data_IF_063266940087
#
_entry.id   IF_063266940087
#
_cell.length_a   1.000
_cell.length_b   1.000
_cell.length_c   1.000
_cell.angle_alpha   90.00
_cell.angle_beta   90.00
_cell.angle_gamma   90.00
#
_symmetry.space_group_name_H-M   'P 1'
#
loop_
_entity.id
_entity.type
_entity.pdbx_description
1 polymer ?
#
# COMPACT_ATOMS: atom_id res chain seq x y z
N UNK A 1 -17.89 -8.39 -19.55
CA UNK A 1 -16.56 -8.64 -20.90
C UNK A 1 -15.77 -9.62 -19.31
N UNK A 2 -15.81 -10.41 -18.71
CA UNK A 2 -15.17 -11.24 -17.99
C UNK A 2 -13.68 -11.47 -19.48
N UNK A 3 -13.58 -10.51 -20.15
CA UNK A 3 -12.65 -10.45 -20.55
C UNK A 3 -11.90 -10.41 -18.95
N UNK A 4 -11.57 -11.47 -18.35
CA UNK A 4 -10.59 -11.71 -17.53
C UNK A 4 -9.20 -11.49 -17.95
N UNK A 5 -8.47 -10.58 -18.33
CA UNK A 5 -7.25 -10.62 -17.73
C UNK A 5 -7.27 -10.52 -16.04
N UNK A 6 -7.49 -12.17 -15.77
CA UNK A 6 -7.02 -12.56 -14.79
C UNK A 6 -5.08 -12.00 -14.71
N UNK A 7 -4.70 -10.82 -13.59
CA UNK A 7 -3.60 -10.56 -13.81
C UNK A 7 -2.90 -11.31 -12.47
N UNK A 8 -3.75 -12.26 -12.03
CA UNK A 8 -3.33 -13.63 -11.85
C UNK A 8 -3.35 -14.69 -12.52
N UNK A 9 -4.13 -14.76 -13.97
CA UNK A 9 -3.97 -15.46 -14.80
C UNK A 9 -2.64 -15.98 -15.70
N UNK A 10 -1.96 -14.49 -16.23
CA UNK A 10 -1.50 -14.15 -16.92
C UNK A 10 0.38 -15.26 -16.35
N UNK A 11 0.05 -15.06 -14.98
CA UNK A 11 1.18 -15.53 -13.90
C UNK A 11 0.97 -17.12 -14.30
N UNK A 12 -0.34 -17.54 -14.20
CA UNK A 12 -1.08 -18.91 -13.97
C UNK A 12 -0.98 -19.66 -15.47
N UNK A 13 -1.41 -19.44 -15.93
CA UNK A 13 -2.12 -19.48 -17.55
C UNK A 13 -1.18 -18.93 -18.51
N UNK A 14 -1.37 -19.24 -19.21
CA UNK A 14 -0.82 -18.79 -20.98
C UNK A 14 -2.69 -18.97 -21.68
N UNK A 15 -3.00 -18.01 -21.82
CA UNK A 15 -4.18 -17.76 -22.48
C UNK A 15 -3.77 -17.09 -24.19
N UNK A 16 -5.32 -17.53 -24.75
CA UNK A 16 -5.39 -16.91 -25.63
C UNK A 16 -6.95 -16.88 -26.16
N UNK A 17 -7.34 -15.40 -26.02
CA UNK A 17 -8.55 -15.32 -26.70
C UNK A 17 -8.96 -15.67 -28.12
N UNK A 18 -10.12 -16.18 -28.15
CA UNK A 18 -10.65 -17.02 -29.86
C UNK A 18 -10.68 -15.37 -30.20
N UNK A 19 -11.00 -13.98 -29.51
CA UNK A 19 -11.24 -12.65 -30.63
C UNK A 19 -10.10 -12.46 -31.06
N UNK A 20 -8.69 -12.54 -30.19
CA UNK A 20 -7.08 -12.11 -30.73
C UNK A 20 -6.80 -13.00 -31.71
N UNK A 21 -7.01 -14.13 -31.69
CA UNK A 21 -6.59 -15.00 -32.52
C UNK A 21 -7.16 -14.56 -33.95
N UNK A 22 -8.59 -13.91 -33.70
CA UNK A 22 -9.43 -13.54 -35.36
C UNK A 22 -8.70 -12.55 -35.76
N UNK A 23 -8.16 -11.43 -35.11
CA UNK A 23 -7.52 -10.12 -35.53
C UNK A 23 -5.95 -10.34 -35.72
N UNK A 24 -5.46 -11.54 -35.75
CA UNK A 24 -4.82 -11.70 -35.99
C UNK A 24 -4.61 -12.29 -37.52
N UNK A 25 -5.29 -12.90 -37.92
CA UNK A 25 -5.95 -13.51 -38.91
C UNK A 25 -6.40 -12.24 -39.72
N UNK A 26 -7.27 -11.10 -39.32
CA UNK A 26 -7.82 -9.98 -40.40
C UNK A 26 -6.13 -9.54 -40.80
N UNK A 27 -5.16 -9.31 -39.52
CA UNK A 27 -4.17 -8.29 -39.88
C UNK A 27 -3.18 -9.53 -40.82
N UNK A 28 -3.26 -10.65 -40.63
CA UNK A 28 -2.64 -11.37 -41.96
C UNK A 28 -3.11 -11.27 -43.04
N UNK A 29 -4.32 -10.60 -43.63
CA UNK A 29 -5.40 -10.65 -44.88
C UNK A 29 -5.83 -12.70 -45.13
N UNK A 30 -6.18 -12.79 -43.82
CA UNK A 30 -6.74 -14.09 -44.15
C UNK A 30 -8.38 -13.96 -43.78
N UNK A 31 -8.73 -13.08 -43.23
CA UNK A 31 -9.80 -13.22 -42.95
C UNK A 31 -10.56 -11.45 -43.04
N UNK A 32 -11.81 -11.06 -43.73
CA UNK A 32 -11.81 -9.52 -43.67
C UNK A 32 -12.94 -9.46 -42.54
N UNK A 33 -13.06 -7.76 -42.24
CA UNK A 33 -13.61 -7.22 -40.74
C UNK A 33 -15.34 -7.87 -40.89
N UNK A 34 -15.70 -7.86 -42.04
CA UNK A 34 -17.46 -8.10 -41.68
C UNK A 34 -17.40 -9.95 -41.25
N UNK A 35 -16.46 -10.95 -42.42
CA UNK A 35 -16.03 -12.14 -41.72
C UNK A 35 -15.45 -12.54 -40.12
N UNK A 36 -15.21 -11.58 -39.90
CA UNK A 36 -14.24 -11.63 -38.17
C UNK A 36 -15.66 -11.50 -37.13
N UNK A 37 -16.37 -10.76 -37.45
CA UNK A 37 -17.54 -9.54 -36.40
C UNK A 37 -18.50 -10.90 -36.83
N UNK A 38 -18.48 -11.82 -37.73
CA UNK A 38 -19.75 -12.81 -37.63
C UNK A 38 -18.91 -13.99 -37.03
N UNK A 39 -18.01 -14.55 -37.21
CA UNK A 39 -17.21 -15.63 -36.63
C UNK A 39 -16.81 -15.26 -34.64
N UNK A 40 -16.89 -13.91 -34.42
CA UNK A 40 -16.64 -13.46 -33.08
C UNK A 40 -18.49 -13.70 -32.30
N UNK A 41 -18.98 -13.74 -33.09
CA UNK A 41 -20.40 -14.21 -32.44
C UNK A 41 -20.59 -15.61 -32.04
N UNK A 42 -20.30 -16.23 -30.67
CA UNK A 42 -20.33 -17.06 -30.38
C UNK A 42 -21.33 -17.90 -29.39
N UNK A 43 -22.58 -18.47 -29.68
CA UNK A 43 -23.82 -19.01 -28.98
C UNK A 43 -23.18 -19.47 -27.49
N UNK A 44 -24.11 -19.74 -26.60
CA UNK A 44 -24.06 -20.17 -25.07
C UNK A 44 -23.19 -21.70 -25.64
N UNK A 45 -24.01 -22.49 -26.32
CA UNK A 45 -23.97 -23.89 -26.80
C UNK A 45 -23.25 -23.79 -28.10
N UNK A 46 -23.08 -24.90 -28.58
CA UNK A 46 -22.07 -25.22 -30.17
C UNK A 46 -23.27 -25.17 -30.98
N UNK A 47 -24.31 -25.83 -30.84
CA UNK A 47 -25.77 -25.81 -31.60
C UNK A 47 -26.32 -24.52 -31.89
N UNK A 48 -26.03 -23.64 -31.37
CA UNK A 48 -26.02 -22.17 -31.49
C UNK A 48 -25.25 -21.03 -32.43
N UNK A 49 -23.97 -21.37 -32.68
CA UNK A 49 -23.44 -21.28 -33.23
C UNK A 49 -24.01 -20.82 -35.16
N UNK A 50 -22.99 -19.87 -35.85
CA UNK A 50 -23.14 -20.01 -37.07
C UNK A 50 -22.54 -20.82 -37.56
N UNK A 51 -23.12 -21.37 -38.93
CA UNK A 51 -22.44 -22.29 -39.88
C UNK A 51 -20.55 -22.00 -40.05
N UNK A 52 -20.55 -20.39 -39.78
CA UNK A 52 -19.63 -19.53 -40.22
C UNK A 52 -18.51 -19.74 -38.90
N UNK A 53 -19.12 -19.33 -37.92
CA UNK A 53 -18.63 -19.11 -36.59
C UNK A 53 -17.79 -20.41 -35.98
N UNK A 54 -18.66 -21.43 -36.33
CA UNK A 54 -18.44 -23.24 -36.39
C UNK A 54 -17.34 -23.72 -36.86
N UNK A 55 -17.20 -23.13 -38.44
CA UNK A 55 -15.17 -23.47 -39.18
C UNK A 55 -14.47 -23.02 -38.38
N UNK A 56 -14.74 -21.55 -37.88
CA UNK A 56 -13.57 -20.88 -37.13
C UNK A 56 -13.24 -21.47 -35.95
N UNK A 57 -13.94 -21.90 -35.00
CA UNK A 57 -14.32 -22.63 -33.64
C UNK A 57 -13.04 -23.85 -33.82
N UNK A 58 -13.55 -24.73 -35.05
CA UNK A 58 -13.04 -25.77 -35.29
C UNK A 58 -11.16 -25.75 -35.53
N UNK A 59 -10.94 -24.86 -36.19
CA UNK A 59 -9.83 -24.55 -37.06
C UNK A 59 -9.09 -23.72 -35.44
N UNK A 60 -9.65 -22.83 -35.01
CA UNK A 60 -8.87 -22.15 -33.52
C UNK A 60 -8.63 -23.42 -32.67
N UNK A 61 -9.83 -24.36 -32.25
CA UNK A 61 -9.76 -25.58 -31.49
C UNK A 61 -8.88 -26.41 -31.92
N UNK A 62 -8.13 -27.17 -32.66
CA UNK A 62 -7.66 -27.56 -33.60
C UNK A 62 -5.88 -26.84 -33.31
N UNK A 63 -5.77 -25.92 -33.68
CA UNK A 63 -4.65 -25.30 -33.49
C UNK A 63 -4.26 -25.35 -32.45
N UNK A 64 -4.59 -24.79 -30.96
CA UNK A 64 -3.76 -24.85 -29.97
C UNK A 64 -4.21 -25.80 -29.06
N UNK A 65 -4.98 -26.61 -29.49
CA UNK A 65 -4.82 -28.38 -28.78
C UNK A 65 -3.72 -28.96 -29.63
N UNK A 66 -3.45 -28.88 -30.67
CA UNK A 66 -1.63 -29.35 -31.20
C UNK A 66 -0.93 -28.64 -31.09
N UNK A 67 -0.72 -27.48 -30.14
CA UNK A 67 0.20 -26.90 -29.53
C UNK A 67 -0.21 -27.59 -28.07
N UNK A 68 -0.94 -27.51 -27.11
CA UNK A 68 -1.24 -28.56 -26.08
C UNK A 68 -1.73 -27.04 -25.03
N UNK A 69 -2.48 -26.68 -25.51
CA UNK A 69 -3.48 -25.74 -24.93
C UNK A 69 -4.76 -26.81 -24.85
N UNK A 70 -5.75 -26.16 -23.78
CA UNK A 70 -6.63 -26.52 -23.32
C UNK A 70 -7.74 -25.38 -23.81
N UNK A 71 -8.97 -25.72 -24.83
CA UNK A 71 -9.70 -24.46 -25.11
C UNK A 71 -10.84 -24.91 -24.20
N UNK A 72 -11.32 -23.38 -24.26
CA UNK A 72 -13.10 -23.77 -22.99
C UNK A 72 -13.65 -23.03 -23.82
N UNK A 73 -15.25 -23.04 -23.43
CA UNK A 73 -16.48 -22.24 -23.75
C UNK A 73 -16.76 -21.45 -22.10
N UNK A 74 -16.83 -20.20 -22.32
CA UNK A 74 -16.97 -19.45 -21.20
C UNK A 74 -18.59 -18.81 -21.52
N UNK A 75 -19.79 -19.28 -20.59
CA UNK A 75 -20.48 -18.17 -20.77
C UNK A 75 -19.91 -16.72 -20.82
N UNK A 76 -20.63 -15.71 -21.12
CA UNK A 76 -20.77 -14.23 -21.07
C UNK A 76 -21.25 -13.75 -20.18
N UNK A 77 -20.52 -13.42 -18.93
CA UNK A 77 -21.48 -12.93 -17.40
C UNK A 77 -21.26 -11.23 -17.48
N UNK A 78 -22.69 -10.77 -17.97
CA UNK A 78 -22.85 -9.44 -17.48
C UNK A 78 -23.19 -9.06 -16.06
N UNK A 79 -21.73 -8.12 -15.24
CA UNK A 79 -22.06 -7.85 -13.73
C UNK A 79 -22.20 -6.85 -13.54
N UNK A 80 -23.31 -6.39 -13.09
CA UNK A 80 -23.71 -5.32 -12.40
C UNK A 80 -23.35 -5.03 -11.03
N UNK A 81 -23.38 -4.13 -10.32
CA UNK A 81 -23.02 -4.13 -9.08
C UNK A 81 -24.22 -4.82 -8.72
N UNK A 82 -25.46 -5.04 -9.07
CA UNK A 82 -27.11 -5.80 -8.07
C UNK A 82 -27.29 -6.78 -9.00
N UNK A 83 -26.54 -6.89 -9.81
CA UNK A 83 -27.13 -8.53 -10.42
C UNK A 83 -25.95 -9.35 -11.84
N UNK A 84 -26.04 -10.38 -11.97
CA UNK A 84 -25.33 -11.40 -12.62
C UNK A 84 -26.43 -11.84 -13.59
N UNK A 85 -25.82 -11.30 -14.88
CA UNK A 85 -26.79 -11.74 -15.95
C UNK A 85 -26.20 -12.45 -16.99
N UNK A 86 -26.36 -13.77 -17.47
CA UNK A 86 -25.91 -14.61 -17.93
C UNK A 86 -25.79 -13.96 -19.85
N UNK A 87 -25.05 -13.24 -20.68
CA UNK A 87 -25.49 -12.62 -21.77
C UNK A 87 -25.78 -13.84 -23.00
N UNK A 88 -26.30 -13.28 -24.20
CA UNK A 88 -26.66 -14.44 -25.45
C UNK A 88 -25.59 -14.85 -26.06
N UNK A 89 -24.62 -14.57 -25.29
CA UNK A 89 -23.38 -15.46 -26.30
C UNK A 89 -22.32 -15.57 -25.46
N UNK A 90 -20.95 -16.71 -26.04
CA UNK A 90 -20.03 -16.75 -25.35
C UNK A 90 -18.79 -16.54 -25.55
N UNK A 91 -17.55 -16.70 -25.20
CA UNK A 91 -16.05 -16.63 -24.91
C UNK A 91 -15.46 -17.28 -25.29
N UNK A 92 -14.66 -18.06 -25.92
CA UNK A 92 -13.61 -19.12 -26.12
C UNK A 92 -12.53 -18.52 -25.49
N UNK A 93 -11.47 -19.38 -25.19
CA UNK A 93 -10.12 -19.08 -24.54
C UNK A 93 -9.34 -20.50 -24.55
N UNK A 94 -8.19 -20.37 -25.37
CA UNK A 94 -7.23 -21.37 -25.11
C UNK A 94 -6.36 -21.16 -23.80
N UNK A 95 -6.25 -22.11 -22.83
CA UNK A 95 -5.14 -22.06 -22.02
C UNK A 95 -4.21 -23.06 -21.64
N UNK A 96 -3.35 -22.99 -21.35
CA UNK A 96 -2.02 -23.97 -21.04
C UNK A 96 -1.69 -23.40 -19.22
N UNK A 97 -1.95 -24.13 -18.33
CA UNK A 97 -1.01 -23.92 -17.11
C UNK A 97 0.33 -23.87 -16.82
N UNK A 98 1.13 -23.00 -16.50
CA UNK A 98 2.34 -22.65 -16.31
C UNK A 98 2.15 -23.55 -14.84
N UNK A 99 3.59 -24.12 -14.92
CA UNK A 99 4.27 -24.91 -13.69
C UNK A 99 4.46 -23.66 -12.50
N UNK A 100 4.59 -24.68 -11.51
CA UNK A 100 3.63 -23.55 -10.17
C UNK A 100 5.21 -23.09 -10.21
N UNK A 101 6.89 -23.60 -10.47
CA UNK A 101 7.77 -23.10 -9.82
C UNK A 101 8.01 -21.55 -11.31
N UNK A 102 8.07 -21.94 -12.54
CA UNK A 102 7.54 -20.61 -13.45
C UNK A 102 6.64 -19.68 -12.81
N UNK A 103 5.90 -19.74 -12.52
CA UNK A 103 4.40 -19.41 -11.71
C UNK A 103 5.37 -18.27 -10.45
N UNK A 104 6.03 -18.83 -9.53
CA UNK A 104 6.66 -17.92 -8.60
C UNK A 104 7.75 -17.12 -9.05
N UNK A 105 8.37 -17.94 -9.90
CA UNK A 105 9.72 -16.81 -10.79
C UNK A 105 8.83 -15.77 -11.37
N UNK A 106 7.94 -15.70 -12.17
CA UNK A 106 7.25 -14.48 -12.60
C UNK A 106 6.51 -13.93 -11.74
N UNK A 107 6.33 -14.22 -10.61
CA UNK A 107 5.74 -13.61 -9.74
C UNK A 107 6.68 -12.77 -9.29
N UNK A 108 7.75 -13.22 -8.09
CA UNK A 108 8.61 -12.43 -7.79
C UNK A 108 9.73 -11.31 -8.89
N UNK A 109 9.87 -11.90 -9.51
CA UNK A 109 10.80 -10.76 -10.71
C UNK A 109 9.91 -9.79 -11.40
N UNK A 110 8.43 -9.87 -11.46
CA UNK A 110 7.64 -8.78 -11.82
C UNK A 110 7.02 -8.49 -10.78
N UNK A 111 7.31 -8.57 -9.42
CA UNK A 111 6.87 -7.25 -8.52
C UNK A 111 7.49 -5.96 -8.57
N UNK A 112 8.88 -6.27 -9.18
CA UNK A 112 9.42 -4.56 -9.43
C UNK A 112 9.54 -4.00 -10.59
N UNK A 113 9.00 -3.53 -10.86
CA UNK A 113 9.45 -2.50 -12.90
C UNK A 113 9.97 -0.98 -11.99
N UNK A 114 11.29 -0.80 -13.26
CA UNK A 114 11.80 0.49 -13.06
C UNK A 114 11.37 1.59 -14.02
N UNK A 115 10.48 1.97 -13.88
CA UNK A 115 9.88 3.16 -15.36
C UNK A 115 11.37 4.06 -16.13
N UNK A 116 12.55 4.27 -15.32
CA UNK A 116 13.30 4.72 -16.21
C UNK A 116 14.29 4.05 -17.31
N UNK A 117 13.97 2.69 -17.54
CA UNK A 117 14.41 1.73 -18.31
C UNK A 117 12.87 1.49 -19.29
N UNK A 118 11.62 1.81 -19.03
CA UNK A 118 10.54 1.99 -20.00
C UNK A 118 10.53 3.29 -20.68
N UNK A 119 11.11 3.00 -21.80
CA UNK A 119 11.19 4.38 -22.79
C UNK A 119 9.72 4.66 -23.20
N UNK A 120 9.16 5.55 -23.32
CA UNK A 120 8.30 5.46 -24.59
C UNK A 120 8.73 5.45 -25.86
N UNK A 121 8.26 4.56 -26.81
CA UNK A 121 8.06 4.50 -28.53
C UNK A 121 8.83 5.53 -28.72
N UNK A 122 7.68 6.64 -28.95
CA UNK A 122 8.08 7.90 -30.10
C UNK A 122 8.90 8.65 -29.90
N UNK A 123 9.78 9.00 -30.91
CA UNK A 123 11.08 9.66 -31.06
C UNK A 123 11.39 10.74 -30.87
N UNK A 124 11.53 11.15 -29.45
CA UNK A 124 11.72 12.22 -28.65
C UNK A 124 13.12 12.71 -28.38
N UNK A 125 13.60 14.00 -29.03
CA UNK A 125 14.94 14.73 -29.55
C UNK A 125 15.23 15.07 -28.09
N UNK A 126 15.24 14.96 -26.97
CA UNK A 126 15.95 15.27 -25.88
C UNK A 126 15.29 14.28 -24.98
N UNK A 127 15.59 12.85 -25.05
CA UNK A 127 15.65 12.05 -23.91
C UNK A 127 16.60 12.51 -22.46
N UNK A 128 15.92 12.35 -21.57
CA UNK A 128 16.90 12.34 -20.02
C UNK A 128 16.36 12.55 -19.06
N UNK A 129 17.20 12.53 -18.29
CA UNK A 129 16.78 13.26 -16.92
C UNK A 129 17.26 15.27 -16.61
N UNK A 130 15.85 15.55 -15.82
CA UNK A 130 16.15 16.53 -15.44
C UNK A 130 15.92 17.21 -14.29
N UNK A 131 17.40 17.71 -12.95
CA UNK A 131 17.09 17.88 -12.17
C UNK A 131 16.91 19.09 -11.73
N UNK A 132 15.37 20.15 -10.84
CA UNK A 132 15.26 21.38 -10.82
C UNK A 132 14.98 21.84 -8.87
N UNK A 133 15.27 22.32 -8.86
CA UNK A 133 15.26 23.11 -7.58
C UNK A 133 13.76 23.94 -7.27
N UNK A 134 13.72 24.01 -8.37
CA UNK A 134 12.35 25.04 -8.44
C UNK A 134 11.58 24.27 -9.53
N UNK A 135 10.19 23.88 -9.33
CA UNK A 135 9.88 23.31 -10.54
C UNK A 135 9.07 24.19 -11.28
N UNK A 136 9.12 24.38 -12.29
CA UNK A 136 8.27 25.54 -12.92
C UNK A 136 6.32 25.25 -12.86
N UNK A 137 6.52 24.09 -13.02
CA UNK A 137 4.93 23.68 -12.71
C UNK A 137 4.40 24.07 -11.16
N UNK A 138 5.08 24.28 -10.68
CA UNK A 138 5.25 25.07 -9.35
C UNK A 138 5.08 26.56 -9.21
N UNK A 139 5.05 27.43 -9.96
CA UNK A 139 5.33 28.55 -10.40
C UNK A 139 6.79 29.16 -10.06
N UNK A 140 7.49 28.17 -10.26
CA UNK A 140 9.12 28.50 -10.18
C UNK A 140 9.55 29.54 -9.39
N UNK A 141 9.40 29.75 -8.09
CA UNK A 141 10.03 30.47 -7.43
C UNK A 141 9.75 29.32 -5.91
N UNK A 142 9.03 28.77 -5.82
CA UNK A 142 8.72 28.12 -4.49
C UNK A 142 10.02 26.57 -4.60
N UNK A 143 10.14 26.47 -3.49
CA UNK A 143 11.41 25.44 -3.52
C UNK A 143 10.54 24.39 -3.55
N UNK A 144 10.76 23.09 -4.89
CA UNK A 144 10.48 22.14 -5.36
C UNK A 144 11.07 21.50 -5.81
N UNK A 145 11.85 20.52 -5.06
CA UNK A 145 13.13 19.77 -5.59
C UNK A 145 12.42 18.58 -6.65
N UNK A 146 12.96 18.12 -7.78
CA UNK A 146 12.09 17.27 -8.10
C UNK A 146 13.24 16.80 -9.42
N UNK A 147 13.21 15.63 -9.93
CA UNK A 147 13.94 14.63 -11.02
C UNK A 147 12.47 14.08 -12.06
N UNK A 148 13.23 15.38 -13.28
CA UNK A 148 12.37 15.00 -14.61
C UNK A 148 13.11 13.97 -15.30
N UNK A 149 12.25 12.74 -15.41
CA UNK A 149 12.21 12.44 -16.51
C UNK A 149 11.38 12.41 -18.18
N UNK A 150 12.50 13.19 -19.13
CA UNK A 150 11.94 13.03 -20.48
C UNK A 150 12.03 11.69 -21.40
N UNK A 151 10.55 11.17 -21.84
CA UNK A 151 10.44 10.40 -22.64
C UNK A 151 10.28 9.11 -22.14
N UNK A 152 10.03 9.01 -20.55
CA UNK A 152 9.88 7.73 -20.20
C UNK A 152 8.17 7.92 -19.56
N UNK A 153 7.34 6.51 -19.43
CA UNK A 153 6.21 6.85 -19.26
C UNK A 153 5.50 7.91 -17.64
N UNK A 154 6.74 8.36 -16.78
CA UNK A 154 6.24 8.85 -16.08
C UNK A 154 7.42 10.27 -15.98
N UNK A 155 6.56 11.43 -16.06
CA UNK A 155 7.67 12.88 -16.29
C UNK A 155 8.03 12.94 -14.95
N UNK A 156 7.47 12.83 -14.00
CA UNK A 156 8.22 12.79 -12.52
C UNK A 156 8.47 11.68 -12.07
N UNK A 157 9.87 11.89 -11.95
CA UNK A 157 10.48 10.41 -11.32
C UNK A 157 10.52 10.42 -9.86
N UNK A 158 10.86 11.38 -9.31
CA UNK A 158 10.99 11.89 -7.74
C UNK A 158 10.45 13.12 -7.42
N UNK A 159 9.83 13.74 -6.79
CA UNK A 159 9.77 14.95 -6.50
C UNK A 159 8.94 15.21 -4.68
N UNK A 160 9.18 16.43 -4.06
CA UNK A 160 8.77 16.51 -2.81
C UNK A 160 7.45 17.41 -3.15
N UNK A 161 6.47 16.94 -1.61
CA UNK A 161 5.18 17.68 -1.63
C UNK A 161 4.87 17.77 -0.31
N UNK A 162 4.21 18.62 0.45
CA UNK A 162 3.45 18.91 1.44
C UNK A 162 2.61 17.96 1.82
N UNK A 163 2.56 17.12 1.45
CA UNK A 163 1.27 15.64 1.22
C UNK A 163 2.04 14.76 1.85
N UNK A 164 1.92 13.91 2.95
CA UNK A 164 2.67 12.75 3.66
C UNK A 164 2.28 12.13 2.22
N UNK A 165 3.34 10.91 2.00
CA UNK A 165 4.57 10.52 2.91
C UNK A 165 5.63 11.61 2.61
N UNK A 166 5.40 13.14 2.09
CA UNK A 166 6.38 13.91 1.88
C UNK A 166 7.26 13.95 0.40
N UNK A 167 7.80 12.53 0.26
CA UNK A 167 8.73 12.62 -1.05
C UNK A 167 8.11 11.28 -2.10
N UNK A 168 7.90 11.48 -3.13
CA UNK A 168 7.36 10.53 -4.25
C UNK A 168 7.89 10.33 -5.20
N UNK A 169 7.30 9.30 -5.52
CA UNK A 169 8.26 8.62 -6.51
C UNK A 169 7.76 7.91 -7.76
N UNK A 170 8.07 7.85 -8.73
CA UNK A 170 7.39 7.24 -10.24
C UNK A 170 8.38 6.51 -10.94
N UNK A 171 9.53 6.04 -10.15
CA UNK A 171 10.54 5.29 -11.14
C UNK A 171 10.69 3.90 -10.76
N UNK A 172 9.91 3.50 -9.66
CA UNK A 172 9.75 1.98 -9.12
C UNK A 172 8.39 2.13 -8.82
N UNK A 173 7.83 1.34 -9.68
CA UNK A 173 6.06 0.53 -9.73
C UNK A 173 6.52 -1.08 -9.20
N UNK A 174 5.50 -1.15 -8.26
CA UNK A 174 5.09 -2.31 -7.35
C UNK A 174 4.19 -3.26 -7.69
N UNK A 175 4.27 -4.11 -8.22
CA UNK A 175 2.98 -4.77 -8.54
C UNK A 175 2.92 -6.33 -7.50
N UNK A 176 1.77 -5.72 -6.42
CA UNK A 176 1.40 -6.49 -5.85
C UNK A 176 -0.10 -8.25 -6.10
N UNK A 177 -0.51 -7.53 -7.57
CA UNK A 177 -1.35 -7.84 -7.77
C UNK A 177 -2.94 -6.78 -8.34
N UNK A 178 -3.48 -7.29 -9.08
CA UNK A 178 -4.71 -6.62 -9.49
C UNK A 178 -6.34 -6.87 -9.05
N UNK A 179 -6.73 -5.58 -8.28
CA UNK A 179 -7.83 -6.02 -7.86
C UNK A 179 -8.92 -5.91 -8.58
N UNK A 180 -10.01 -7.20 -8.53
CA UNK A 180 -11.27 -6.91 -9.57
C UNK A 180 -12.77 -6.65 -8.94
N UNK A 181 -12.18 -7.14 -7.44
CA UNK A 181 -13.65 -6.94 -6.82
C UNK A 181 -14.08 -6.00 -5.81
N UNK A 182 -12.82 -4.95 -5.40
CA UNK A 182 -12.85 -4.27 -4.41
C UNK A 182 -12.30 -2.86 -4.97
N UNK A 183 -11.39 -2.53 -5.73
CA UNK A 183 -11.14 -1.65 -6.80
C UNK A 183 -11.10 -2.35 -8.43
N UNK A 184 -11.75 -2.20 -9.41
CA UNK A 184 -11.59 -3.10 -10.23
C UNK A 184 -10.12 -2.15 -11.50
N UNK A 185 -9.66 -3.19 -11.31
CA UNK A 185 -8.56 -3.46 -12.50
C UNK A 185 -7.68 -2.34 -11.99
N UNK A 186 -7.84 -2.04 -10.67
CA UNK A 186 -6.45 -1.17 -9.96
C UNK A 186 -5.48 -2.43 -9.43
N UNK A 187 -4.18 -2.28 -9.50
CA UNK A 187 -3.14 -2.76 -8.64
C UNK A 187 -3.14 -2.62 -6.84
N UNK A 188 -3.14 -4.15 -6.65
CA UNK A 188 -2.94 -3.92 -4.94
C UNK A 188 -2.55 -2.37 -4.49
N UNK A 189 -0.90 -2.71 -4.96
CA UNK A 189 -0.32 -1.57 -4.13
C UNK A 189 -0.78 -0.19 -4.25
N UNK A 190 -1.25 0.13 -5.23
CA UNK A 190 -1.80 1.55 -5.82
C UNK A 190 -2.99 1.37 -4.94
N UNK A 191 -3.98 0.83 -5.12
CA UNK A 191 -5.37 0.52 -4.42
C UNK A 191 -5.22 1.02 -2.64
N UNK A 192 -3.76 0.67 -1.78
CA UNK A 192 -3.74 0.91 -0.87
C UNK A 192 -3.07 2.89 -0.49
N UNK A 193 -2.25 3.60 -2.03
CA UNK A 193 -1.76 4.22 -1.97
C UNK A 193 -2.16 5.69 -2.38
N UNK A 194 -3.26 5.55 -3.10
CA UNK A 194 -4.50 6.16 -4.23
C UNK A 194 -5.09 7.31 -3.11
N UNK A 195 -5.12 8.47 -3.23
CA UNK A 195 -5.83 9.23 -2.79
C UNK A 195 -7.45 8.79 -2.89
N UNK A 196 -7.99 9.16 -1.51
CA UNK A 196 -9.95 8.89 -1.71
C UNK A 196 -10.75 9.65 -1.85
N UNK A 197 -11.85 10.05 -1.69
CA UNK A 197 -13.18 10.61 -1.01
C UNK A 197 -13.51 11.55 -2.90
N UNK A 198 -14.11 12.48 -3.05
CA UNK A 198 -14.67 13.10 -3.88
C UNK A 198 -13.32 13.83 -4.63
N UNK A 199 -13.34 13.68 -6.05
CA UNK A 199 -12.16 14.44 -7.43
C UNK A 199 -12.37 15.86 -7.08
N UNK A 200 -11.45 16.45 -6.84
CA UNK A 200 -11.14 17.76 -7.19
C UNK A 200 -10.53 18.10 -8.26
N UNK A 201 -10.63 19.37 -9.05
CA UNK A 201 -10.09 19.78 -9.61
C UNK A 201 -9.36 20.77 -9.87
N UNK A 202 -7.66 20.82 -9.77
CA UNK A 202 -6.92 21.77 -9.31
C UNK A 202 -6.77 22.40 -10.96
N UNK A 203 -6.48 23.96 -10.81
CA UNK A 203 -5.78 24.86 -11.55
C UNK A 203 -4.49 24.79 -11.49
N UNK A 204 -3.58 23.79 -12.79
CA UNK A 204 -2.01 24.28 -12.67
C UNK A 204 -2.35 25.35 -14.06
N UNK A 205 -1.14 26.04 -13.52
CA UNK A 205 -0.47 27.10 -13.98
C UNK A 205 0.97 26.69 -14.39
N UNK A 206 1.26 26.72 -16.11
CA UNK A 206 2.08 25.92 -16.40
C UNK A 206 3.16 27.78 -17.08
N UNK A 207 4.63 27.38 -17.34
CA UNK A 207 5.42 28.25 -17.71
C UNK A 207 5.35 28.74 -19.01
N UNK A 208 4.66 28.19 -19.29
CA UNK A 208 4.27 28.56 -21.34
C UNK A 208 3.22 29.80 -21.11
N UNK A 209 2.18 30.05 -19.75
CA UNK A 209 0.94 31.09 -19.64
C UNK A 209 0.20 29.75 -19.96
N UNK A 210 -0.40 28.52 -20.32
CA UNK A 210 -1.31 27.88 -20.60
C UNK A 210 -1.50 27.54 -19.03
N UNK A 211 -3.17 27.45 -18.66
CA UNK A 211 -3.98 26.90 -17.39
C UNK A 211 -4.69 26.15 -17.66
N UNK A 212 -4.83 24.81 -17.25
CA UNK A 212 -5.66 23.58 -16.80
C UNK A 212 -5.82 23.09 -15.55
N UNK A 213 -7.21 22.65 -15.41
CA UNK A 213 -7.35 22.13 -14.46
C UNK A 213 -7.25 20.73 -15.11
N UNK A 214 -6.58 20.57 -13.87
CA UNK A 214 -6.04 19.08 -13.82
C UNK A 214 -5.84 18.60 -12.54
N UNK A 215 -5.43 17.22 -12.33
CA UNK A 215 -4.48 16.80 -10.55
C UNK A 215 -3.43 17.81 -10.44
N UNK A 216 -3.10 17.91 -8.64
CA UNK A 216 -2.48 18.41 -8.32
C UNK A 216 -0.52 17.71 -8.01
N UNK A 217 -1.84 16.14 -7.86
CA UNK A 217 -1.16 14.99 -7.66
C UNK A 217 -0.07 14.73 -9.36
N UNK A 218 1.11 14.99 -9.02
CA UNK A 218 1.67 14.41 -10.33
C UNK A 218 2.19 13.26 -10.09
N UNK A 219 1.66 11.95 -9.43
CA UNK A 219 1.96 10.40 -9.64
C UNK A 219 0.47 10.36 -10.76
N UNK A 220 -0.20 11.22 -11.23
CA UNK A 220 -1.00 10.87 -12.30
C UNK A 220 -0.94 11.24 -13.78
N UNK A 221 0.14 11.77 -13.75
CA UNK A 221 0.62 12.12 -14.70
C UNK A 221 1.53 11.65 -15.20
N UNK A 222 1.06 10.50 -16.21
CA UNK A 222 1.75 9.48 -16.70
C UNK A 222 1.28 9.36 -17.94
N UNK A 223 2.24 8.87 -18.83
CA UNK A 223 2.17 9.00 -20.44
C UNK A 223 1.09 7.73 -20.84
N UNK A 224 0.71 7.93 -21.69
CA UNK A 224 -0.74 6.70 -22.42
C UNK A 224 -0.22 6.47 -23.80
N UNK A 225 0.15 5.79 -24.15
CA UNK A 225 0.45 5.80 -25.76
C UNK A 225 -1.05 5.72 -26.33
N UNK A 226 -1.19 6.10 -27.61
CA UNK A 226 -2.32 6.26 -27.83
C UNK A 226 -3.54 6.85 -27.73
N UNK A 227 -3.27 7.52 -26.34
CA UNK A 227 -4.41 8.59 -26.00
C UNK A 227 -4.72 9.80 -26.56
N UNK A 228 -5.25 10.57 -27.77
CA UNK A 228 -4.72 11.28 -29.18
C UNK A 228 -4.94 12.37 -27.87
N UNK A 229 -6.01 12.47 -27.65
CA UNK A 229 -6.97 13.72 -27.09
C UNK A 229 -6.29 14.57 -25.92
N UNK A 230 -5.92 13.49 -25.22
CA UNK A 230 -4.75 14.10 -24.36
C UNK A 230 -3.49 14.49 -24.84
N UNK A 231 -2.99 13.87 -25.54
CA UNK A 231 -1.35 13.98 -26.04
C UNK A 231 -1.69 15.39 -27.01
N UNK A 232 -3.07 15.66 -27.28
CA UNK A 232 -3.29 17.27 -28.09
C UNK A 232 -3.12 18.05 -26.91
N UNK A 233 -3.98 17.80 -25.81
CA UNK A 233 -4.18 18.80 -24.97
C UNK A 233 -2.77 19.21 -24.42
N UNK A 234 -1.86 18.37 -24.01
CA UNK A 234 -0.41 18.00 -23.26
C UNK A 234 0.52 18.40 -24.07
N UNK A 235 0.49 17.98 -25.19
CA UNK A 235 1.40 18.15 -26.35
C UNK A 235 2.42 19.59 -25.72
N UNK A 236 2.27 20.92 -25.93
CA UNK A 236 2.55 22.46 -25.41
C UNK A 236 3.23 22.19 -24.00
N UNK A 237 2.89 21.58 -23.40
CA UNK A 237 2.89 21.04 -21.83
C UNK A 237 4.35 20.30 -21.64
N UNK A 238 4.11 19.12 -21.73
CA UNK A 238 5.45 18.63 -22.04
C UNK A 238 6.03 18.06 -23.26
N UNK A 239 7.18 18.28 -23.06
CA UNK A 239 8.20 17.62 -24.47
C UNK A 239 8.10 16.95 -24.99
N UNK A 240 7.17 15.77 -24.40
CA UNK A 240 7.31 14.41 -25.26
C UNK A 240 5.80 13.70 -24.94
N UNK A 241 5.09 14.55 -25.12
CA UNK A 241 3.97 14.47 -26.10
C UNK A 241 2.55 14.13 -25.30
N UNK A 242 2.69 13.65 -23.96
CA UNK A 242 1.75 12.80 -22.67
C UNK A 242 1.05 13.73 -22.12
N UNK A 243 0.23 13.13 -21.89
CA UNK A 243 -0.17 12.39 -19.95
C UNK A 243 -1.89 12.10 -20.07
N UNK A 244 -1.85 11.29 -18.88
CA UNK A 244 -3.07 10.70 -18.63
C UNK A 244 -2.77 11.39 -17.42
N UNK A 245 -3.93 13.02 -17.32
CA UNK A 245 -3.85 13.66 -16.00
C UNK A 245 -5.19 13.46 -15.34
N UNK A 246 -5.08 12.55 -13.96
CA UNK A 246 -6.47 12.53 -13.68
C UNK A 246 -6.76 13.33 -12.49
N UNK A 247 -7.95 13.30 -12.28
CA UNK A 247 -8.58 14.34 -11.07
C UNK A 247 -8.26 13.68 -9.65
N UNK A 248 -7.29 14.81 -8.68
CA UNK A 248 -7.04 14.59 -7.33
C UNK A 248 -8.53 14.33 -6.90
N UNK A 249 -8.11 13.40 -5.77
CA UNK A 249 -9.68 12.85 -4.38
C UNK A 249 -8.88 13.67 -3.66
N UNK A 250 -9.88 14.27 -2.92
CA UNK A 250 -9.77 15.64 -1.82
C UNK A 250 -9.33 14.78 -0.29
N UNK A 251 -8.88 13.48 -0.04
CA UNK A 251 -8.76 12.88 0.85
C UNK A 251 -7.27 12.14 1.01
N UNK A 252 -6.60 11.94 2.32
CA UNK A 252 -5.60 10.68 1.68
C UNK A 252 -5.98 9.34 1.46
N UNK A 253 -5.06 8.82 1.28
CA UNK A 253 -4.43 7.45 0.66
C UNK A 253 -4.90 6.41 2.43
N UNK A 254 -5.21 5.23 2.02
CA UNK A 254 -5.52 4.20 3.01
C UNK A 254 -4.42 3.99 3.87
N UNK A 255 -3.44 4.10 3.21
CA UNK A 255 -2.09 4.19 3.85
C UNK A 255 -1.65 5.17 4.88
N UNK A 256 -2.18 6.74 3.92
CA UNK A 256 -1.77 7.57 5.24
C UNK A 256 -2.80 7.51 6.40
N UNK A 257 -4.42 7.07 6.44
CA UNK A 257 -4.57 6.80 7.67
C UNK A 257 -4.76 5.50 8.56
N UNK A 258 -3.83 4.59 7.81
CA UNK A 258 -3.74 3.82 9.02
C UNK A 258 -2.36 4.29 9.41
N UNK A 259 -1.19 4.96 8.80
CA UNK A 259 -0.12 5.35 9.37
C UNK A 259 -0.14 6.22 10.25
N UNK A 260 -1.26 7.12 9.84
CA UNK A 260 -0.98 8.38 10.64
C UNK A 260 -1.39 8.15 12.17
N UNK A 261 -2.25 7.48 12.40
CA UNK A 261 -3.51 7.17 13.86
C UNK A 261 -2.04 6.17 14.29
N UNK A 262 -1.26 4.93 13.85
CA UNK A 262 -0.81 4.39 14.29
C UNK A 262 0.79 4.80 14.91
N UNK A 263 0.72 6.34 13.89
CA UNK A 263 2.53 6.40 14.77
C UNK A 263 2.35 7.37 15.72
N UNK A 264 0.76 8.06 15.83
CA UNK A 264 0.83 9.15 16.52
C UNK A 264 0.54 8.36 17.69
N UNK A 265 -0.56 7.59 17.72
CA UNK A 265 -0.57 6.49 18.81
C UNK A 265 0.43 5.94 19.62
N UNK A 266 1.35 5.31 18.69
CA UNK A 266 2.99 4.85 19.08
C UNK A 266 3.48 5.79 19.88
N UNK A 267 3.79 6.86 19.33
CA UNK A 267 4.14 8.27 20.21
C UNK A 267 3.78 8.66 21.16
N UNK A 268 2.36 8.46 21.60
CA UNK A 268 1.90 8.53 22.79
C UNK A 268 2.20 7.52 24.03
N UNK A 269 2.03 6.36 23.52
CA UNK A 269 2.54 5.49 24.14
C UNK A 269 3.68 5.45 24.65
N UNK A 270 4.56 5.50 23.98
CA UNK A 270 6.45 6.02 24.52
C UNK A 270 6.42 7.24 25.39
N UNK A 271 6.21 8.45 25.05
CA UNK A 271 5.96 9.66 25.00
C UNK A 271 5.37 9.36 26.70
N UNK A 272 4.41 8.43 27.35
CA UNK A 272 3.45 8.93 28.46
C UNK A 272 3.81 7.37 28.83
N UNK A 273 4.07 5.79 28.15
CA UNK A 273 4.58 4.69 28.53
C UNK A 273 5.69 4.46 29.29
N UNK A 274 6.95 5.03 28.97
CA UNK A 274 8.66 5.41 29.48
C UNK A 274 8.36 6.34 30.55
N UNK A 275 8.23 6.83 30.71
CA UNK A 275 8.09 7.60 31.82
C UNK A 275 7.09 7.53 32.92
N UNK A 276 6.46 6.58 32.84
CA UNK A 276 5.29 6.36 34.24
C UNK A 276 6.11 4.58 34.56
N UNK A 277 6.17 3.94 33.11
CA UNK A 277 7.40 2.55 33.87
C UNK A 277 8.79 3.23 34.37
N UNK A 278 9.64 3.90 33.86
CA UNK A 278 10.60 4.24 34.70
C UNK A 278 10.16 5.00 36.31
N UNK A 279 8.65 5.58 36.76
CA UNK A 279 8.08 6.01 37.82
C UNK A 279 7.87 5.03 38.72
N UNK A 280 7.37 3.81 37.73
CA UNK A 280 6.98 2.26 38.55
C UNK A 280 8.08 1.97 38.99
N UNK A 281 9.39 1.77 38.83
CA UNK A 281 10.92 1.41 38.69
C UNK A 281 11.11 1.42 40.01
N UNK A 282 11.27 3.01 39.76
CA UNK A 282 11.49 4.13 40.50
C UNK A 282 11.40 4.13 42.36
N UNK A 283 9.59 3.67 41.87
CA UNK A 283 9.07 3.50 42.91
C UNK A 283 8.39 1.89 43.42
N UNK A 284 9.24 1.22 43.01
CA UNK A 284 8.95 -0.17 43.34
C UNK A 284 8.71 -0.19 44.89
N UNK A 285 7.51 -1.36 44.32
CA UNK A 285 6.57 -2.10 45.71
C UNK A 285 5.81 -0.89 46.82
N UNK A 286 5.50 0.28 46.07
CA UNK A 286 5.21 1.38 46.76
C UNK A 286 3.12 1.58 46.03
N UNK A 287 2.82 2.92 46.69
CA UNK A 287 1.33 2.30 46.05
C UNK A 287 1.38 3.26 44.51
N UNK A 288 2.55 3.84 44.15
CA UNK A 288 2.54 4.66 43.01
C UNK A 288 2.79 3.18 41.80
N UNK A 289 3.41 2.72 42.27
CA UNK A 289 3.99 0.69 41.40
C UNK A 289 2.84 0.26 41.42
N UNK A 290 2.08 -0.46 42.34
CA UNK A 290 0.36 -0.90 42.74
C UNK A 290 -0.24 -0.29 41.80
N UNK A 291 -0.54 0.99 41.89
CA UNK A 291 -1.18 1.47 40.85
C UNK A 291 -1.48 1.65 39.62
N UNK A 292 -0.09 1.46 38.78
CA UNK A 292 0.66 1.03 37.74
C UNK A 292 0.51 -0.01 37.51
N UNK A 293 0.46 -0.58 38.07
CA UNK A 293 0.03 -2.27 37.82
C UNK A 293 -0.75 -2.85 37.55
N UNK A 294 -1.76 -2.25 38.27
CA UNK A 294 -3.33 -2.40 38.62
C UNK A 294 -3.83 -1.88 36.41
N UNK A 295 -3.44 -0.94 36.55
CA UNK A 295 -3.67 -0.31 35.57
C UNK A 295 -3.40 -1.41 33.85
N UNK A 296 -2.27 -1.73 34.20
CA UNK A 296 -1.69 -2.43 33.24
C UNK A 296 -2.19 -3.90 33.14
N UNK A 297 -2.74 -4.11 34.21
CA UNK A 297 -3.17 -5.43 34.46
C UNK A 297 -4.75 -5.66 34.03
N UNK A 298 -5.66 -4.22 34.13
CA UNK A 298 -7.08 -4.25 33.43
C UNK A 298 -6.63 -4.06 32.33
N UNK A 299 -6.08 -3.20 31.77
CA UNK A 299 -5.89 -2.88 30.36
C UNK A 299 -5.60 -4.17 29.60
N UNK A 300 -4.96 -4.73 29.97
CA UNK A 300 -4.17 -6.03 29.33
C UNK A 300 -5.46 -7.38 29.72
N UNK A 301 -6.00 -7.59 30.55
CA UNK A 301 -7.06 -8.53 30.37
C UNK A 301 -8.17 -8.45 30.08
N UNK A 302 -8.70 -7.05 29.61
CA UNK A 302 -9.76 -6.81 28.87
C UNK A 302 -9.85 -6.96 27.26
N UNK A 303 -10.52 -7.38 26.95
CA UNK A 303 -10.08 -7.63 25.00
C UNK A 303 -10.07 -5.93 24.96
N UNK A 304 -9.52 -6.31 23.79
CA UNK A 304 -8.99 -4.71 23.08
C UNK A 304 -9.82 -4.29 22.58
N UNK A 305 -11.10 -4.60 21.70
CA UNK A 305 -12.31 -4.35 21.04
C UNK A 305 -13.66 -4.00 22.47
N UNK A 306 -13.06 -4.74 23.18
CA UNK A 306 -14.52 -4.39 24.64
C UNK A 306 -14.18 -2.69 25.09
N UNK A 307 -12.59 -2.37 25.28
CA UNK A 307 -12.67 -0.95 25.77
C UNK A 307 -12.78 0.00 24.08
N UNK A 308 -12.50 0.11 22.90
CA UNK A 308 -12.48 0.32 22.42
C UNK A 308 -14.01 0.75 21.54
N UNK A 309 -14.87 -0.38 21.87
CA UNK A 309 -16.18 -0.04 22.10
C UNK A 309 -16.90 0.98 23.43
N UNK A 310 -16.48 1.17 24.37
CA UNK A 310 -16.36 1.81 25.80
C UNK A 310 -15.83 2.91 25.36
N UNK A 311 -14.68 3.19 24.95
CA UNK A 311 -14.62 4.36 24.49
C UNK A 311 -15.39 5.18 23.12
N UNK A 312 -15.95 4.49 22.33
CA UNK A 312 -16.25 5.15 21.79
C UNK A 312 -17.84 5.34 22.05
N UNK A 313 -18.38 4.83 22.94
CA UNK A 313 -20.02 5.09 23.45
C UNK A 313 -19.29 6.61 24.83
N UNK A 314 -18.56 6.23 25.64
CA UNK A 314 -18.12 7.52 25.99
C UNK A 314 -18.02 8.95 24.59
N UNK A 315 -16.89 8.40 23.78
CA UNK A 315 -16.84 9.79 22.42
C UNK A 315 -18.45 10.55 22.67
N UNK A 316 -19.31 9.58 22.39
CA UNK A 316 -20.14 9.98 21.79
C UNK A 316 -21.25 10.44 22.58
N UNK A 317 -21.43 10.09 24.17
CA UNK A 317 -21.72 11.30 25.46
C UNK A 317 -20.98 12.19 25.16
N UNK A 318 -19.93 12.58 25.14
CA UNK A 318 -18.92 13.65 25.06
C UNK A 318 -18.98 14.84 23.70
N UNK A 319 -19.64 13.99 22.82
CA UNK A 319 -20.33 15.03 21.56
C UNK A 319 -18.98 14.93 20.56
N UNK A 320 -18.07 14.14 20.94
CA UNK A 320 -16.86 13.84 19.70
C UNK A 320 -17.19 13.09 18.75
N UNK A 321 -16.81 13.29 17.46
CA UNK A 321 -16.88 12.56 15.99
C UNK A 321 -16.73 11.03 16.57
N UNK A 322 -17.11 9.93 16.80
CA UNK A 322 -16.80 8.78 16.94
C UNK A 322 -16.87 7.72 15.42
N UNK A 323 -16.73 8.44 14.58
CA UNK A 323 -16.83 7.45 12.99
C UNK A 323 -16.10 8.48 12.23
N UNK A 324 -15.23 7.78 11.64
CA UNK A 324 -14.57 8.67 10.09
C UNK A 324 -15.57 9.04 9.05
N UNK A 325 -15.37 10.27 8.33
CA UNK A 325 -16.24 10.94 7.22
C UNK A 325 -15.02 11.30 6.27
N UNK A 326 -15.25 11.07 5.23
CA UNK A 326 -14.50 11.56 4.03
C UNK A 326 -15.25 12.98 3.24
N UNK A 327 -16.13 12.58 3.74
CA UNK A 327 -16.90 14.18 2.93
C UNK A 327 -16.73 15.27 4.03
N UNK A 328 -16.29 15.05 5.32
CA UNK A 328 -15.89 16.45 6.26
C UNK A 328 -15.09 16.09 7.09
N UNK A 329 -13.59 15.79 6.58
CA UNK A 329 -12.38 15.82 7.52
C UNK A 329 -12.23 16.68 8.62
N UNK A 330 -12.66 16.14 9.74
CA UNK A 330 -11.94 17.23 11.01
C UNK A 330 -10.83 16.63 11.41
N UNK A 331 -10.33 17.04 12.25
CA UNK A 331 -9.06 16.38 13.29
C UNK A 331 -9.64 16.27 14.56
N UNK A 332 -10.57 16.36 14.88
CA UNK A 332 -11.79 15.84 16.21
C UNK A 332 -11.93 14.29 15.68
N UNK A 333 -12.23 13.63 14.72
CA UNK A 333 -11.86 11.93 14.47
C UNK A 333 -10.98 11.57 14.83
N UNK A 334 -9.96 11.90 14.93
CA UNK A 334 -8.92 11.41 14.96
C UNK A 334 -8.59 10.75 16.51
N UNK A 335 -9.16 11.88 17.61
CA UNK A 335 -9.17 11.75 19.00
C UNK A 335 -9.22 10.24 19.43
N UNK A 336 -10.28 10.00 19.39
CA UNK A 336 -11.06 8.95 19.65
C UNK A 336 -10.26 6.86 19.44
N UNK A 337 -10.36 7.34 17.80
CA UNK A 337 -9.14 6.02 17.41
C UNK A 337 -7.76 5.93 18.13
N UNK A 338 -6.89 7.23 18.14
CA UNK A 338 -5.85 7.64 18.38
C UNK A 338 -5.88 7.14 20.22
N UNK A 339 -6.71 7.66 20.85
CA UNK A 339 -6.51 7.35 22.36
C UNK A 339 -7.15 6.10 22.56
N UNK A 340 -7.78 5.01 21.80
CA UNK A 340 -8.25 3.52 21.67
C UNK A 340 -7.12 3.09 21.71
N UNK A 341 -5.72 3.58 20.31
CA UNK A 341 -4.83 2.41 20.12
C UNK A 341 -3.68 3.12 21.08
N UNK A 342 -3.49 4.50 21.82
CA UNK A 342 -2.74 4.61 22.78
C UNK A 342 -2.81 4.38 24.01
N UNK A 343 -3.93 3.88 24.41
CA UNK A 343 -4.68 2.91 26.02
C UNK A 343 -3.07 1.72 26.11
N UNK A 344 -3.66 1.07 25.46
CA UNK A 344 -3.27 -0.55 24.89
C UNK A 344 -1.77 -0.19 25.11
N UNK A 345 -1.33 0.25 24.01
CA UNK A 345 0.12 0.78 23.97
C UNK A 345 1.09 1.19 25.09
N UNK A 346 0.10 2.25 26.17
CA UNK A 346 1.20 2.59 27.31
C UNK A 346 1.25 1.80 28.07
N UNK A 347 0.28 0.77 28.08
CA UNK A 347 0.31 -0.48 29.08
C UNK A 347 1.55 -1.08 28.91
N UNK A 348 1.42 -1.51 27.80
CA UNK A 348 2.70 -2.41 27.08
C UNK A 348 4.32 -1.60 27.07
N UNK A 349 4.49 -0.49 27.14
CA UNK A 349 5.49 0.17 27.29
C UNK A 349 5.65 0.60 29.26
N UNK A 350 4.76 0.36 29.56
CA UNK A 350 4.75 1.17 31.33
C UNK A 350 5.27 -0.42 31.70
N UNK A 351 4.81 -1.54 31.10
CA UNK A 351 5.00 -2.80 31.55
C UNK A 351 6.82 -3.26 31.24
N UNK A 352 6.72 -3.12 29.99
CA UNK A 352 8.38 -3.47 29.42
C UNK A 352 9.39 -2.86 30.50
N UNK A 353 9.23 -1.19 30.29
CA UNK A 353 10.28 -0.19 31.08
C UNK A 353 10.16 -0.58 32.46
N UNK A 354 8.93 -0.72 32.94
CA UNK A 354 9.12 -0.92 34.45
C UNK A 354 10.35 -2.49 34.67
N UNK A 355 9.73 -3.32 33.52
CA UNK A 355 10.58 -4.92 33.53
C UNK A 355 12.41 -4.69 33.67
N UNK A 356 12.33 -4.07 32.50
CA UNK A 356 14.10 -4.10 32.29
C UNK A 356 14.54 -3.04 33.29
N UNK A 357 13.97 -1.45 34.05
CA UNK A 357 14.91 -0.64 34.94
C UNK A 357 14.72 -2.18 36.20
N UNK A 358 13.75 -2.73 36.67
CA UNK A 358 14.24 -3.44 37.83
C UNK A 358 15.06 -4.62 37.35
N UNK A 359 15.30 -5.34 36.44
CA UNK A 359 15.98 -6.05 36.12
C UNK A 359 17.59 -5.30 36.27
N UNK A 360 17.51 -4.11 35.45
CA UNK A 360 18.77 -3.55 36.01
C UNK A 360 19.42 -3.18 37.29
N UNK A 361 18.76 -2.57 37.67
CA UNK A 361 18.44 -2.32 39.34
C UNK A 361 18.93 -3.83 40.13
N UNK A 362 19.28 -4.90 39.65
CA UNK A 362 19.70 -5.78 40.85
C UNK A 362 20.55 -6.64 39.90
N UNK A 363 21.17 -5.95 39.07
CA UNK A 363 22.46 -6.49 38.42
C UNK A 363 23.77 -6.01 39.15
N UNK A 364 25.12 -6.66 38.88
CA UNK A 364 25.91 -6.61 39.96
C UNK A 364 27.41 -5.11 39.97
N UNK A 365 27.21 -5.01 38.53
CA UNK A 365 27.05 -3.51 38.03
C UNK A 365 26.74 -2.64 38.76
N UNK A 366 25.81 -2.45 38.76
CA UNK A 366 25.16 -1.62 40.06
C UNK A 366 25.54 -1.33 41.82
N UNK A 367 25.64 -2.47 42.19
CA UNK A 367 26.14 -2.56 43.23
C UNK A 367 27.73 -2.20 43.40
N UNK A 368 28.52 -2.64 41.94
CA UNK A 368 29.62 -2.44 42.29
C UNK A 368 29.97 -0.46 42.08
N UNK A 369 29.16 -0.33 41.00
CA UNK A 369 28.91 1.37 40.97
C UNK A 369 28.12 1.92 42.58
N UNK A 370 27.49 1.62 43.23
CA UNK A 370 27.70 1.69 44.39
C UNK A 370 28.40 1.83 45.64
N UNK A 371 29.44 0.99 45.89
CA UNK A 371 30.70 0.56 46.43
C UNK A 371 31.49 1.67 46.23
N UNK A 372 31.95 2.18 44.63
CA UNK A 372 32.61 3.29 44.27
C UNK A 372 31.84 4.46 44.79
N UNK A 373 30.82 4.87 45.72
CA UNK A 373 30.70 6.02 45.89
C UNK A 373 29.43 6.58 45.11
N UNK A 374 29.08 6.16 43.90
CA UNK A 374 28.34 7.22 42.64
C UNK A 374 26.74 7.28 43.24
N UNK A 375 26.20 8.16 43.11
CA UNK A 375 25.04 8.15 43.67
C UNK A 375 24.20 8.29 42.94
N UNK A 376 23.15 7.79 43.55
CA UNK A 376 21.94 6.90 43.26
C UNK A 376 21.23 7.58 42.44
N UNK A 377 21.40 8.96 41.87
CA UNK A 377 21.01 9.72 40.55
C UNK A 377 21.87 9.17 39.59
N UNK A 378 23.19 8.98 39.48
CA UNK A 378 23.82 8.93 38.84
C UNK A 378 24.21 7.42 38.44
N UNK A 379 23.70 6.63 39.12
CA UNK A 379 23.64 5.08 38.98
C UNK A 379 22.30 5.07 38.50
N UNK A 380 21.49 5.53 38.69
CA UNK A 380 19.75 5.51 37.87
C UNK A 380 19.59 5.86 35.80
N UNK A 381 20.64 6.93 35.87
CA UNK A 381 20.46 7.83 35.00
C UNK A 381 21.63 7.22 33.79
N UNK A 382 22.70 7.19 34.19
CA UNK A 382 23.96 6.92 33.53
C UNK A 382 24.22 4.78 33.25
N UNK A 383 23.39 4.36 34.38
CA UNK A 383 23.73 3.02 34.31
C UNK A 383 22.50 2.14 34.41
N UNK A 384 21.57 2.25 34.72
CA UNK A 384 20.39 1.46 34.53
C UNK A 384 19.48 1.93 33.47
N UNK A 385 18.97 3.68 33.64
CA UNK A 385 18.71 3.56 32.37
C UNK A 385 18.95 3.54 31.07
N UNK A 386 20.35 3.78 30.88
CA UNK A 386 21.05 3.63 29.29
C UNK A 386 21.07 2.14 29.25
N UNK A 387 20.79 1.24 30.22
CA UNK A 387 20.88 -0.34 30.04
C UNK A 387 19.67 -1.03 29.34
N UNK A 388 18.40 -0.21 30.10
CA UNK A 388 17.07 -0.82 30.26
C UNK A 388 16.24 -0.17 28.92
N UNK A 389 16.97 0.96 28.59
CA UNK A 389 16.46 1.24 27.26
C UNK A 389 17.16 1.09 25.90
N UNK A 390 17.51 0.26 26.12
CA UNK A 390 18.52 -0.63 24.54
C UNK A 390 17.34 -1.72 23.79
N UNK A 391 16.85 -2.59 24.80
CA UNK A 391 15.52 -3.45 23.88
C UNK A 391 14.33 -2.56 23.85
N UNK A 392 14.54 -1.96 24.71
CA UNK A 392 13.43 -0.51 24.41
C UNK A 392 13.37 0.18 22.67
N UNK A 393 14.12 0.50 22.93
CA UNK A 393 14.87 1.33 21.41
C UNK A 393 14.54 0.20 20.43
N UNK A 394 15.61 -0.78 20.43
CA UNK A 394 15.33 -1.95 19.38
C UNK A 394 13.90 -2.26 19.69
N UNK A 395 13.23 -2.25 20.02
CA UNK A 395 11.46 -2.51 20.21
C UNK A 395 10.81 -1.39 19.01
N UNK A 396 11.49 -0.21 18.82
CA UNK A 396 10.17 1.07 18.45
C UNK A 396 9.60 0.33 17.26
N UNK A 397 10.76 0.60 16.21
CA UNK A 397 10.18 -0.19 14.60
C UNK A 397 9.10 -1.19 14.38
N UNK A 398 9.37 -1.94 15.34
CA UNK A 398 8.50 -3.50 15.60
C UNK A 398 6.94 -3.05 15.80
N UNK A 399 7.38 -1.95 16.77
CA UNK A 399 5.64 -1.74 17.60
C UNK A 399 5.28 -0.95 17.02
N UNK A 400 5.93 0.34 15.88
CA UNK A 400 5.29 0.79 14.82
C UNK A 400 4.32 0.01 13.81
N UNK A 401 5.24 -1.11 13.44
CA UNK A 401 4.44 -1.88 12.25
C UNK A 401 3.21 -2.96 13.11
N UNK A 402 4.22 -3.00 14.11
CA UNK A 402 2.71 -3.82 15.00
C UNK A 402 1.63 -2.98 14.86
N UNK A 403 1.38 -2.07 15.40
CA UNK A 403 0.43 -1.21 15.43
C UNK A 403 -0.55 -0.83 14.24
N UNK A 404 0.51 -0.88 12.84
CA UNK A 404 -0.09 -0.96 11.94
C UNK A 404 -0.78 -1.73 11.18
N UNK A 405 -0.45 -3.03 11.90
CA UNK A 405 -0.88 -4.26 11.36
C UNK A 405 -2.22 -4.64 12.57
N UNK A 406 -1.94 -3.99 13.85
CA UNK A 406 -2.99 -4.21 14.63
C UNK A 406 -4.25 -3.06 14.84
N UNK A 407 -4.25 -1.82 13.50
CA UNK A 407 -5.30 -1.15 12.85
C UNK A 407 -6.29 -1.79 12.62
N UNK A 408 -6.61 -3.02 12.34
CA UNK A 408 -7.62 -3.51 11.72
C UNK A 408 -9.07 -3.39 12.46
N UNK A 409 -8.68 -3.36 13.75
CA UNK A 409 -10.09 -3.92 14.77
C UNK A 409 -10.10 -2.43 14.87
N UNK A 410 -8.95 -1.56 15.28
CA UNK A 410 -9.56 -0.20 15.23
C UNK A 410 -10.04 0.65 14.37
N UNK A 411 -9.75 0.13 12.86
CA UNK A 411 -10.44 1.12 11.76
C UNK A 411 -11.67 0.64 11.14
N UNK A 412 -12.14 -0.79 11.46
CA UNK A 412 -13.46 -1.26 11.49
C UNK A 412 -14.12 -0.55 12.70
N UNK A 413 -14.06 -0.42 13.95
CA UNK A 413 -14.70 0.52 14.96
C UNK A 413 -14.90 1.30 14.52
N UNK A 414 -13.90 2.48 14.27
CA UNK A 414 -14.11 4.03 13.90
C UNK A 414 -14.68 3.80 12.65
N UNK A 415 -15.03 2.98 11.61
CA UNK A 415 -14.60 3.73 10.31
C UNK A 415 -13.63 4.43 9.64
N UNK A 416 -12.41 4.09 9.87
CA UNK A 416 -11.46 4.70 8.93
C UNK A 416 -11.14 3.98 7.79
N UNK A 417 -10.84 4.69 6.71
CA UNK A 417 -10.48 4.02 5.46
C UNK A 417 -9.23 3.53 5.37
N UNK A 418 -8.70 2.86 5.96
CA UNK A 418 -7.58 2.10 6.00
C UNK A 418 -7.21 0.95 5.56
N UNK A 419 -5.86 0.19 5.70
CA UNK A 419 -5.32 -0.85 5.17
C UNK A 419 -5.76 -1.83 5.62
N UNK A 420 -5.89 -1.47 6.89
CA UNK A 420 -6.36 -2.65 7.83
C UNK A 420 -7.74 -2.98 7.04
N UNK A 421 -8.98 -1.96 7.13
CA UNK A 421 -10.04 -1.60 6.30
C UNK A 421 -10.09 -2.62 5.12
N UNK A 422 -9.18 -1.92 3.83
CA UNK A 422 -9.00 -2.62 2.91
C UNK A 422 -8.93 -4.27 3.18
N UNK A 423 -8.12 -4.89 3.83
CA UNK A 423 -8.54 -6.37 3.89
C UNK A 423 -9.47 -6.96 4.51
N UNK A 424 -9.93 -6.23 5.35
CA UNK A 424 -11.09 -7.13 5.71
C UNK A 424 -12.28 -6.71 4.14
N UNK A 425 -12.29 -5.73 3.41
CA UNK A 425 -13.59 -5.56 2.28
C UNK A 425 -12.62 -6.75 1.69
N UNK A 426 -11.47 -7.24 1.33
CA UNK A 426 -10.98 -7.60 0.26
C UNK A 426 -11.17 -8.94 0.99
N UNK A 427 -11.01 -9.67 1.84
CA UNK A 427 -11.81 -10.99 2.59
C UNK A 427 -12.94 -11.32 2.03
N UNK A 428 -13.97 -10.10 2.63
CA UNK A 428 -15.47 -10.50 2.30
C UNK A 428 -15.98 -10.59 0.33
N UNK A 429 -14.90 -9.91 -0.47
CA UNK A 429 -15.42 -9.91 -1.72
C UNK A 429 -14.64 -10.71 -2.34
N UNK A 430 -14.11 -11.92 -1.66
CA UNK A 430 -12.89 -12.52 -2.06
C UNK A 430 -11.64 -11.80 -3.16
N UNK A 431 -10.91 -11.03 -2.71
CA UNK A 431 -10.29 -10.60 -3.41
C UNK A 431 -8.72 -10.93 -3.48
N UNK A 432 -8.29 -12.27 -3.75
CA UNK A 432 -7.13 -12.34 -3.32
C UNK A 432 -6.02 -11.73 -3.67
N UNK A 433 -5.76 -10.85 -4.86
CA UNK A 433 -4.98 -9.94 -5.66
C UNK A 433 -4.60 -9.49 -3.88
N UNK A 434 -5.87 -8.39 -3.56
CA UNK A 434 -5.69 -7.24 -2.70
C UNK A 434 -5.32 -8.17 -1.54
N UNK A 435 -5.34 -9.22 -0.43
CA UNK A 435 -5.60 -10.08 0.53
C UNK A 435 -3.93 -10.54 0.43
N UNK A 436 -3.21 -11.05 -0.48
CA UNK A 436 -1.78 -11.17 -0.99
C UNK A 436 -1.04 -10.13 -1.19
N UNK A 437 -1.30 -9.14 -1.11
CA UNK A 437 -0.99 -7.67 -1.90
C UNK A 437 -0.73 -6.73 -0.45
N UNK A 438 -1.47 -7.01 0.43
CA UNK A 438 -1.69 -6.45 1.61
C UNK A 438 -0.77 -7.35 2.69
N UNK A 439 -1.14 -8.85 2.69
CA UNK A 439 -0.39 -9.22 3.62
C UNK A 439 1.47 -9.44 3.47
N UNK A 440 1.76 -9.40 1.93
CA UNK A 440 3.11 -9.24 1.35
C UNK A 440 3.46 -7.96 2.13
N UNK A 441 2.81 -6.78 1.76
CA UNK A 441 3.39 -5.79 2.29
C UNK A 441 3.35 -5.27 3.93
N UNK A 442 2.65 -5.83 4.76
CA UNK A 442 2.83 -5.88 5.58
C UNK A 442 4.28 -6.97 6.63
N UNK A 443 4.25 -7.91 5.31
CA UNK A 443 5.52 -8.52 5.49
C UNK A 443 7.00 -8.38 5.40
N UNK A 444 6.79 -7.60 4.56
CA UNK A 444 8.04 -6.42 3.62
C UNK A 444 8.06 -5.28 4.93
N UNK A 445 7.25 -4.76 5.46
CA UNK A 445 7.53 -3.73 6.70
C UNK A 445 8.35 -4.64 7.88
N UNK A 446 7.33 -5.55 8.62
CA UNK A 446 8.28 -6.18 9.60
C UNK A 446 9.65 -6.90 9.16
N UNK A 447 9.97 -7.24 7.99
CA UNK A 447 11.38 -7.52 7.87
C UNK A 447 12.55 -6.28 7.69
N UNK A 448 12.07 -5.32 7.56
CA UNK A 448 12.72 -3.72 7.46
C UNK A 448 12.67 -3.18 8.84
N UNK A 449 11.66 -3.65 9.53
CA UNK A 449 11.62 -3.22 11.15
C UNK A 449 11.98 -3.91 12.02
N UNK A 450 12.47 -5.42 11.88
CA UNK A 450 13.36 -6.06 12.51
C UNK A 450 14.87 -5.84 12.21
N UNK A 451 15.46 -5.34 10.82
CA UNK A 451 16.28 -4.48 10.58
C UNK A 451 16.63 -3.52 11.14
N UNK A 452 16.07 -2.35 10.99
CA UNK A 452 16.02 -0.98 11.87
C UNK A 452 16.00 -1.49 13.45
N UNK A 453 15.34 -2.23 13.74
CA UNK A 453 15.57 -2.24 14.90
C UNK A 453 16.88 -2.97 15.84
N UNK A 454 17.97 -3.91 14.73
CA UNK A 454 18.53 -4.16 14.94
C UNK A 454 20.03 -2.79 14.73
N UNK A 455 19.76 -2.19 13.47
CA UNK A 455 20.62 -1.12 13.48
C UNK A 455 20.79 0.01 14.85
N UNK A 456 19.50 0.28 15.44
CA UNK A 456 19.45 0.73 16.62
C UNK A 456 19.62 0.49 17.70
N UNK A 457 19.70 -0.52 17.98
CA UNK A 457 20.49 -1.40 19.00
C UNK A 457 21.93 -1.24 18.85
N UNK A 458 22.10 -1.48 17.93
CA UNK A 458 23.81 -0.92 17.37
C UNK A 458 24.23 0.40 17.40
N UNK A 459 23.41 1.46 17.15
CA UNK A 459 23.73 2.56 17.48
C UNK A 459 23.99 2.86 18.92
N UNK A 460 22.84 2.27 19.95
CA UNK A 460 22.50 2.74 21.38
C UNK A 460 23.59 1.68 22.02
N UNK A 461 23.83 0.87 21.80
CA UNK A 461 25.12 0.12 22.32
C UNK A 461 26.17 0.02 21.33
N UNK A 462 27.46 0.23 21.50
CA UNK A 462 28.99 0.50 20.90
C UNK A 462 29.76 -0.89 20.93
N UNK A 463 29.15 -2.05 22.19
CA UNK A 463 29.55 -3.04 21.90
C UNK A 463 28.98 -3.96 20.92
N UNK A 464 28.10 -4.23 20.72
CA UNK A 464 27.31 -4.57 19.08
C UNK A 464 28.09 -4.30 18.34
N UNK A 465 28.82 -5.23 17.58
CA UNK A 465 29.68 -5.29 16.45
C UNK A 465 28.78 -6.21 15.58
N UNK A 466 28.56 -5.84 14.53
CA UNK A 466 28.34 -6.85 13.35
C UNK A 466 29.16 -7.25 12.45
N UNK A 467 30.82 -6.62 12.61
CA UNK A 467 31.61 -7.10 11.92
C UNK A 467 32.26 -7.95 12.60
N UNK A 468 32.38 -9.26 11.88
CA UNK A 468 33.60 -10.54 12.35
C UNK A 468 34.67 -10.01 12.25
N UNK A 469 35.54 -9.39 13.08
CA UNK A 469 36.82 -9.56 13.08
C UNK A 469 37.15 -11.02 12.97
N UNK A 470 37.63 -11.44 11.74
CA UNK A 470 38.05 -12.45 11.75
C UNK A 470 39.40 -12.47 12.42
N UNK A 471 39.44 -13.43 13.82
CA UNK A 471 40.88 -13.62 14.72
C UNK A 471 41.39 -14.56 13.70
#
# INVERSE_FOLDING_TARGET
EIGVRLVGSEMCIRDSPYTDWLNQLVAAGELSEEERSEAATIGRTPERDSEEAAGYIERFTAEYEARGYTVVRLDAVMATPNRVATGGTASLFAYQNTPLIIRLWNFFTGIFEFDNVNYVEEDIADRGLTFTLHDPAYGGEKFSPAILGTGTYHKYLLYFDDRFPFIHQNFLTIHLGTSYSVNKGVDAFETMVQPQGNYVRSTTYYPTGAVQESADDLHSATYLAGSRELNLVYADLYNDDYTNVSLVKDSGSRMYYSFIVSIIASALAYMIGLPLGILMAKRKDTWVDSLGNAYVVVIMAVPGLAYMLMLKAVGNKLGLPTTFSLDNPTWLMYIMPIAASAISAIAGEMRWMRRYMVDQMNSDYVKFARSEGLSEREIFTKHIFKNAAIPIVHGIPGAITGALSGAIIMEQVYLIPGVGGLLVQAIGAYDNAVIVGVALFYGILFIISAIMGDILMAVMDPRISYTSKAR
#
